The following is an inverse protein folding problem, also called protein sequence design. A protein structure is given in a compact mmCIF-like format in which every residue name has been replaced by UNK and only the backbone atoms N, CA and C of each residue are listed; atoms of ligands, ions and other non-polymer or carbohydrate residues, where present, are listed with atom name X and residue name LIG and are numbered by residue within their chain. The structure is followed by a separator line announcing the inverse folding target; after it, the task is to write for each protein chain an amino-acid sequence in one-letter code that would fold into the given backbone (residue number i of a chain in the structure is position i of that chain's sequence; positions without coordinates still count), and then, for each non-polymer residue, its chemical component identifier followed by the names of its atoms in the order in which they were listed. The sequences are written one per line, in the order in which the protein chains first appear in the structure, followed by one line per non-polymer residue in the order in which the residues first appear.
data_IF_357846893321
#
_entry.id   IF_357846893321
#
_cell.length_a   1.000
_cell.length_b   1.000
_cell.length_c   1.000
_cell.angle_alpha   90.00
_cell.angle_beta   90.00
_cell.angle_gamma   90.00
#
_symmetry.space_group_name_H-M   'P 1'
#
loop_
_entity.id
_entity.type
_entity.pdbx_description
1 polymer ?
#
# COMPACT_ATOMS: atom_id res chain seq x y z
N UNK A 1 -19.31 12.94 -20.46
CA UNK A 1 -18.97 11.80 -20.06
C UNK A 1 -17.81 12.11 -19.05
N UNK A 2 -18.12 11.65 -17.81
CA UNK A 2 -17.48 12.02 -16.34
C UNK A 2 -16.23 11.63 -16.27
N UNK A 3 -14.86 12.77 -16.38
CA UNK A 3 -14.15 12.43 -16.34
C UNK A 3 -13.16 11.99 -14.68
N UNK A 4 -12.39 11.04 -14.92
CA UNK A 4 -12.09 10.37 -13.26
C UNK A 4 -10.16 11.38 -13.08
N UNK A 5 -10.55 11.66 -12.08
CA UNK A 5 -9.12 12.39 -12.10
C UNK A 5 -8.22 11.87 -11.77
N UNK A 6 -8.54 10.32 -10.26
CA UNK A 6 -7.86 9.70 -10.13
C UNK A 6 -8.38 8.19 -9.56
N UNK A 7 -7.64 6.97 -10.07
CA UNK A 7 -7.80 5.95 -9.83
C UNK A 7 -6.97 5.16 -8.58
N UNK A 8 -7.50 4.48 -8.02
CA UNK A 8 -6.84 4.02 -6.78
C UNK A 8 -6.50 2.33 -6.73
N UNK A 9 -5.87 1.70 -6.69
CA UNK A 9 -5.83 0.10 -7.04
C UNK A 9 -5.22 -0.88 -5.44
N UNK A 10 -5.47 -1.47 -4.51
CA UNK A 10 -4.94 -2.45 -4.47
C UNK A 10 -4.52 -3.12 -5.33
N UNK A 11 -3.25 -3.93 -5.59
CA UNK A 11 -3.14 -4.90 -6.39
C UNK A 11 -3.55 -6.19 -5.52
N UNK A 12 -3.81 -7.09 -6.21
CA UNK A 12 -3.97 -8.48 -5.98
C UNK A 12 -3.10 -9.26 -5.41
N UNK A 13 -2.84 -10.40 -4.43
CA UNK A 13 -1.73 -11.28 -4.30
C UNK A 13 -0.96 -11.53 -5.80
N UNK A 14 0.59 -11.15 -5.44
CA UNK A 14 1.43 -11.01 -6.53
C UNK A 14 1.23 -12.36 -7.62
N UNK A 15 1.26 -13.52 -6.62
CA UNK A 15 0.92 -14.83 -7.14
C UNK A 15 -0.16 -15.35 -8.00
N UNK A 16 -1.37 -14.16 -7.92
CA UNK A 16 -2.73 -14.59 -8.50
C UNK A 16 -2.83 -13.17 -9.27
N UNK A 17 -2.23 -12.25 -9.54
CA UNK A 17 -2.26 -10.84 -10.04
C UNK A 17 -3.24 -10.57 -11.26
N UNK A 18 -3.79 -11.78 -12.05
CA UNK A 18 -4.57 -11.44 -13.24
C UNK A 18 -5.75 -12.48 -12.81
N UNK A 19 -5.92 -12.91 -11.66
CA UNK A 19 -7.52 -13.69 -11.34
C UNK A 19 -7.58 -13.48 -10.27
N UNK A 20 -7.46 -13.02 -9.26
CA UNK A 20 -7.50 -12.40 -7.63
C UNK A 20 -8.47 -11.09 -8.11
N UNK A 21 -9.46 -11.04 -6.96
CA UNK A 21 -10.46 -9.91 -7.31
C UNK A 21 -9.42 -8.67 -6.93
N UNK A 22 -9.80 -7.81 -7.56
CA UNK A 22 -9.20 -6.29 -7.20
C UNK A 22 -9.95 -5.49 -6.74
N UNK A 23 -9.64 -5.08 -5.57
CA UNK A 23 -10.17 -3.55 -5.08
C UNK A 23 -9.85 -2.00 -5.72
N UNK A 24 -10.46 -1.28 -5.94
CA UNK A 24 -10.38 -0.12 -6.49
C UNK A 24 -11.79 1.27 -6.31
N UNK A 25 -11.16 1.93 -6.33
CA UNK A 25 -11.43 3.78 -5.87
C UNK A 25 -11.37 4.62 -6.66
N UNK A 26 -12.17 5.43 -7.51
CA UNK A 26 -12.02 6.44 -8.49
C UNK A 26 -12.56 7.64 -7.68
N UNK A 27 -12.06 8.21 -8.07
CA UNK A 27 -12.25 10.12 -7.72
C UNK A 27 -13.55 10.84 -8.68
N UNK A 28 -14.60 10.88 -8.49
CA UNK A 28 -15.85 11.38 -9.21
C UNK A 28 -16.17 13.12 -8.35
N UNK A 29 -16.66 14.01 -9.61
CA UNK A 29 -16.91 14.91 -8.79
C UNK A 29 -18.28 14.69 -7.44
N UNK A 30 -18.77 13.72 -7.54
CA UNK A 30 -19.29 13.51 -6.59
C UNK A 30 -18.42 13.03 -5.05
N UNK A 31 -17.53 12.74 -5.08
CA UNK A 31 -16.21 12.02 -3.96
C UNK A 31 -16.08 10.65 -4.76
N UNK A 32 -15.02 9.96 -3.88
CA UNK A 32 -15.11 8.92 -3.72
C UNK A 32 -16.01 7.65 -4.00
N UNK A 33 -16.01 6.97 -5.25
CA UNK A 33 -16.60 5.57 -5.15
C UNK A 33 -15.73 4.40 -5.37
N UNK A 34 -16.42 3.19 -4.55
CA UNK A 34 -15.55 2.01 -4.65
C UNK A 34 -16.11 0.79 -5.19
N UNK A 35 -15.04 -0.24 -5.52
CA UNK A 35 -15.61 -1.45 -6.12
C UNK A 35 -14.77 -2.29 -5.73
N UNK A 36 -15.38 -3.54 -5.54
CA UNK A 36 -14.22 -4.85 -5.77
C UNK A 36 -14.58 -5.55 -6.86
N UNK A 37 -14.23 -5.49 -7.47
CA UNK A 37 -13.78 -6.53 -8.93
C UNK A 37 -13.56 -8.05 -9.56
N UNK A 38 -14.04 -9.11 -10.12
CA UNK A 38 -13.54 -9.98 -10.13
C UNK A 38 -12.01 -10.34 -10.06
N UNK A 39 -11.47 -9.39 -11.20
CA UNK A 39 -10.11 -8.98 -11.54
C UNK A 39 -9.77 -8.11 -12.40
N UNK A 40 -8.27 -7.70 -13.08
CA UNK A 40 -7.91 -6.89 -14.15
C UNK A 40 -8.51 -6.52 -15.26
N UNK A 41 -9.31 -7.70 -15.63
CA UNK A 41 -9.75 -7.66 -16.82
C UNK A 41 -11.28 -7.10 -17.19
N UNK A 42 -12.11 -7.44 -15.99
CA UNK A 42 -13.27 -6.75 -15.37
C UNK A 42 -13.55 -5.41 -15.25
N UNK A 43 -11.75 -4.64 -14.90
CA UNK A 43 -11.82 -3.18 -13.91
C UNK A 43 -11.57 -2.66 -15.72
N UNK A 44 -10.87 -3.56 -16.62
CA UNK A 44 -10.57 -3.16 -18.47
C UNK A 44 -11.78 -2.60 -18.89
N UNK A 45 -12.82 -3.40 -18.62
CA UNK A 45 -13.98 -3.71 -19.18
C UNK A 45 -15.05 -2.68 -18.75
N UNK A 46 -14.96 -1.78 -17.60
CA UNK A 46 -15.49 -0.89 -17.07
C UNK A 46 -15.79 0.11 -18.03
N UNK A 47 -16.59 0.59 -18.31
CA UNK A 47 -17.12 2.00 -18.99
C UNK A 47 -16.94 3.22 -18.18
N UNK A 48 -16.88 3.15 -16.98
CA UNK A 48 -16.60 4.06 -16.03
C UNK A 48 -15.46 3.71 -14.75
N UNK A 49 -14.19 3.74 -14.49
CA UNK A 49 -13.41 5.58 -15.27
C UNK A 49 -13.27 5.49 -16.60
N UNK A 50 -14.23 6.60 -16.88
CA UNK A 50 -12.86 7.08 -18.46
C UNK A 50 -11.82 7.14 -18.04
N UNK A 51 -11.14 6.99 -19.03
CA UNK A 51 -9.43 6.79 -18.67
C UNK A 51 -9.03 7.77 -17.88
N UNK A 52 -8.56 7.15 -17.01
CA UNK A 52 -8.20 7.72 -15.79
C UNK A 52 -7.06 8.81 -15.86
N UNK A 53 -6.95 9.68 -15.49
CA UNK A 53 -5.69 11.09 -15.52
C UNK A 53 -4.35 10.44 -14.78
N UNK A 54 -4.92 9.80 -13.76
CA UNK A 54 -3.85 9.25 -12.57
C UNK A 54 -4.37 7.85 -11.94
N UNK A 55 -3.11 7.28 -11.63
CA UNK A 55 -3.29 5.70 -11.35
C UNK A 55 -2.46 5.43 -10.17
N UNK A 56 -2.80 5.50 -9.08
CA UNK A 56 -2.00 4.87 -7.77
C UNK A 56 -2.40 3.62 -7.85
N UNK A 57 -1.55 3.04 -7.11
CA UNK A 57 -1.72 1.71 -6.37
C UNK A 57 -1.07 1.67 -5.05
N UNK A 58 -1.24 0.36 -4.41
CA UNK A 58 -0.84 -0.63 -3.59
C UNK A 58 -0.77 -1.46 -3.57
N UNK A 59 0.56 -2.27 -2.82
CA UNK A 59 0.52 -3.46 -2.89
C UNK A 59 -0.21 -4.05 -2.07
N UNK A 60 -0.57 -5.81 -1.95
CA UNK A 60 -1.42 -6.81 -1.68
C UNK A 60 -0.65 -6.52 -0.04
N UNK A 61 -1.26 -6.51 1.24
CA UNK A 61 -0.80 -6.55 2.64
C UNK A 61 0.04 -7.47 3.23
N UNK A 62 -0.07 -8.99 1.86
CA UNK A 62 0.22 -10.01 2.58
C UNK A 62 1.94 -9.90 1.56
N UNK A 63 2.20 -9.30 0.82
CA UNK A 63 3.30 -9.07 -0.22
C UNK A 63 4.38 -8.16 0.13
N UNK A 64 3.67 -7.33 1.27
CA UNK A 64 4.56 -6.11 1.40
C UNK A 64 4.76 -6.17 3.10
N UNK A 65 6.22 -5.75 3.44
CA UNK A 65 6.83 -5.90 4.66
C UNK A 65 6.79 -3.92 4.73
N UNK A 66 6.44 -3.62 6.22
CA UNK A 66 6.66 -2.28 6.47
C UNK A 66 7.38 -1.91 8.07
N UNK A 67 8.25 -1.47 8.16
CA UNK A 67 8.33 -0.84 9.46
C UNK A 67 8.68 0.30 9.64
N UNK A 68 9.12 1.37 10.74
CA UNK A 68 9.88 2.14 10.91
C UNK A 68 11.00 2.20 11.30
N UNK A 69 12.10 2.73 10.92
CA UNK A 69 13.27 2.62 11.26
C UNK A 69 13.83 4.17 11.73
N UNK A 70 14.91 3.81 12.82
CA UNK A 70 15.54 4.52 13.59
C UNK A 70 16.99 5.21 12.82
N UNK A 71 16.96 6.09 12.30
CA UNK A 71 18.25 6.41 11.43
C UNK A 71 19.03 7.28 12.04
N UNK A 72 20.26 7.64 12.00
CA UNK A 72 20.97 8.52 12.58
C UNK A 72 20.28 10.24 11.99
N UNK A 73 20.85 11.32 12.54
CA UNK A 73 20.97 12.38 11.37
C UNK A 73 21.65 12.26 10.38
N UNK A 74 20.76 11.46 9.45
CA UNK A 74 21.66 11.72 7.68
C UNK A 74 21.36 13.02 7.35
N UNK A 75 22.61 13.13 6.24
CA UNK A 75 22.27 14.27 5.15
C UNK A 75 21.07 13.99 4.07
N UNK A 76 19.64 13.89 3.53
CA UNK A 76 19.21 13.42 2.59
C UNK A 76 19.55 12.39 1.72
N UNK A 77 20.88 13.05 0.98
CA UNK A 77 21.97 12.40 0.09
C UNK A 77 22.33 10.81 0.88
N UNK A 78 22.17 10.72 1.99
CA UNK A 78 22.76 9.32 2.46
C UNK A 78 22.05 8.25 2.88
N UNK A 79 20.05 9.12 3.13
CA UNK A 79 19.06 8.11 3.43
C UNK A 79 18.90 6.94 2.81
N UNK A 80 18.94 7.06 1.62
CA UNK A 80 19.08 5.80 0.58
C UNK A 80 19.54 4.62 1.10
N UNK A 81 20.84 5.19 1.18
CA UNK A 81 21.94 3.99 1.74
C UNK A 81 21.80 3.48 2.92
N UNK A 82 21.72 4.39 3.77
CA UNK A 82 21.51 4.06 5.48
C UNK A 82 19.66 2.86 5.40
N UNK A 83 18.83 2.96 4.92
CA UNK A 83 17.39 2.31 5.01
C UNK A 83 17.68 1.11 4.05
N UNK A 84 18.77 0.94 3.01
CA UNK A 84 19.22 -0.56 2.06
C UNK A 84 19.89 -1.09 3.10
N UNK A 85 20.95 -0.79 3.83
CA UNK A 85 21.59 -1.34 4.79
C UNK A 85 20.89 -1.67 5.35
N UNK A 86 19.93 -1.48 6.31
CA UNK A 86 19.14 -1.45 7.80
C UNK A 86 18.01 -2.59 7.02
N UNK A 87 17.63 -2.65 5.78
CA UNK A 87 16.54 -3.41 5.23
C UNK A 87 17.38 -4.46 4.45
N UNK A 88 18.22 -4.54 4.26
CA UNK A 88 19.22 -5.85 3.99
C UNK A 88 18.60 -6.89 5.14
N UNK A 89 19.26 -6.46 6.70
CA UNK A 89 18.71 -7.53 7.90
C UNK A 89 17.46 -8.21 7.86
N UNK A 90 17.04 -7.20 7.61
CA UNK A 90 14.80 -7.48 7.91
C UNK A 90 14.41 -8.40 6.89
N UNK A 91 14.86 -7.72 5.24
CA UNK A 91 14.39 -8.53 4.08
C UNK A 91 14.55 -9.84 4.07
N UNK A 92 16.05 -10.21 4.56
CA UNK A 92 16.61 -11.61 4.47
C UNK A 92 16.58 -11.75 2.77
N UNK A 93 16.36 -11.02 2.32
CA UNK A 93 16.77 -10.63 0.65
C UNK A 93 18.14 -9.74 0.13
N UNK A 94 18.29 -9.51 -1.02
CA UNK A 94 19.62 -8.66 -1.47
C UNK A 94 18.84 -7.07 -1.62
N UNK A 95 19.23 -6.20 -1.39
CA UNK A 95 18.72 -5.05 -1.43
C UNK A 95 17.99 -4.78 -3.25
N UNK A 96 19.09 -5.48 -4.08
CA UNK A 96 19.48 -5.44 -5.60
C UNK A 96 17.84 -5.75 -5.79
N UNK A 97 17.09 -6.85 -5.29
CA UNK A 97 16.27 -7.65 -5.67
C UNK A 97 15.23 -7.28 -4.99
N UNK A 98 14.56 -6.20 -4.40
CA UNK A 98 13.82 -5.49 -3.96
C UNK A 98 12.96 -3.91 -4.08
N UNK A 99 12.19 -3.59 -4.53
CA UNK A 99 11.56 -2.43 -4.49
C UNK A 99 11.25 -1.98 -3.12
N UNK A 100 12.28 -0.50 -2.94
CA UNK A 100 11.53 -0.42 -1.67
C UNK A 100 11.12 0.85 -1.61
N UNK A 101 10.02 1.64 -0.81
CA UNK A 101 9.57 2.95 -0.26
C UNK A 101 10.33 3.33 0.56
N UNK A 102 10.49 4.86 0.71
CA UNK A 102 11.14 5.56 1.87
C UNK A 102 9.82 6.67 2.20
N UNK A 103 9.42 6.57 3.37
CA UNK A 103 8.55 7.85 3.70
C UNK A 103 9.48 8.80 4.50
N UNK A 104 8.50 9.94 4.57
CA UNK A 104 9.38 11.04 5.25
C UNK A 104 9.43 10.84 6.53
N UNK A 105 10.55 11.32 7.10
CA UNK A 105 11.23 11.32 8.20
C UNK A 105 10.13 12.13 9.27
N UNK A 106 9.49 11.42 10.46
CA UNK A 106 8.66 11.88 11.50
C UNK A 106 9.32 13.01 12.34
N UNK A 107 8.38 13.52 13.06
CA UNK A 107 8.52 14.19 14.12
C UNK A 107 9.87 13.79 15.25
N UNK A 108 9.93 12.43 15.48
CA UNK A 108 10.58 11.64 16.31
C UNK A 108 12.09 11.11 15.30
N UNK A 109 12.09 11.52 14.36
CA UNK A 109 12.98 11.64 13.44
C UNK A 109 13.24 10.29 12.88
N UNK A 110 12.21 9.33 13.18
CA UNK A 110 12.12 7.82 12.20
C UNK A 110 12.02 7.74 11.25
N UNK A 111 12.04 6.73 10.28
CA UNK A 111 12.05 6.90 9.02
C UNK A 111 10.93 5.52 8.73
N UNK A 112 9.59 5.90 8.24
CA UNK A 112 8.77 4.67 8.05
C UNK A 112 9.40 4.02 6.36
N UNK A 113 9.28 3.17 6.21
CA UNK A 113 9.83 2.02 5.21
C UNK A 113 8.89 1.16 4.69
N UNK A 114 8.68 0.49 3.39
CA UNK A 114 7.95 -0.67 2.81
C UNK A 114 8.65 -1.28 1.77
N UNK A 115 8.71 -2.69 1.97
CA UNK A 115 9.65 -3.52 0.84
C UNK A 115 8.79 -4.55 0.20
N UNK A 116 8.79 -5.26 -0.72
CA UNK A 116 8.50 -5.91 -1.51
C UNK A 116 9.63 -6.69 -2.31
N UNK A 117 9.20 -8.62 -3.21
CA UNK A 117 10.30 -8.32 -4.29
C UNK A 117 9.95 -7.44 -6.04
N UNK A 118 11.32 -6.95 -5.79
CA UNK A 118 11.10 -6.21 -6.83
C UNK A 118 10.45 -6.60 -8.52
N UNK A 119 10.59 -7.99 -8.38
CA UNK A 119 10.93 -9.22 -9.54
C UNK A 119 8.73 -8.98 -9.85
N UNK A 120 7.71 -9.36 -8.33
CA UNK A 120 6.41 -9.51 -7.94
C UNK A 120 6.04 -8.24 -8.43
N UNK A 121 6.71 -6.66 -7.90
CA UNK A 121 5.76 -5.54 -8.18
C UNK A 121 6.03 -5.12 -9.73
N UNK A 122 7.19 -5.66 -10.61
CA UNK A 122 7.15 -5.16 -11.91
C UNK A 122 6.63 -6.28 -12.84
N UNK A 123 6.04 -7.40 -12.18
CA UNK A 123 4.87 -8.48 -12.91
C UNK A 123 3.85 -7.75 -12.66
N UNK A 124 3.08 -6.96 -11.38
CA UNK A 124 2.00 -6.72 -11.39
C UNK A 124 1.43 -5.45 -12.18
N UNK A 125 2.89 -4.34 -12.10
CA UNK A 125 2.59 -3.35 -13.25
C UNK A 125 3.26 -3.89 -14.36
N UNK A 126 3.63 -4.86 -15.15
CA UNK A 126 3.08 -5.34 -16.63
C UNK A 126 2.10 -6.00 -16.56
N UNK A 127 1.03 -6.51 -15.73
CA UNK A 127 -0.08 -7.05 -15.79
C UNK A 127 -1.44 -5.74 -16.22
N UNK A 128 -1.20 -4.69 -14.88
CA UNK A 128 -1.64 -3.55 -15.37
C UNK A 128 -1.51 -2.71 -16.77
N UNK A 129 -0.54 -2.72 -16.99
CA UNK A 129 0.13 -2.09 -18.51
C UNK A 129 -0.59 -2.94 -19.83
N UNK A 130 -1.02 -4.37 -19.22
CA UNK A 130 -1.21 -5.09 -20.42
C UNK A 130 -2.56 -4.63 -20.62
N UNK A 131 -3.38 -4.29 -19.72
CA UNK A 131 -5.11 -3.63 -19.32
C UNK A 131 -5.06 -2.34 -19.88
N UNK A 132 -3.49 -1.71 -20.02
CA UNK A 132 -3.85 -0.04 -20.66
C UNK A 132 -3.88 0.62 -19.16
N UNK A 133 -3.80 0.25 -17.87
CA UNK A 133 -3.33 1.40 -16.92
C UNK A 133 -2.33 1.39 -16.93
N UNK A 134 -1.76 2.58 -16.71
CA UNK A 134 -0.50 3.29 -16.81
C UNK A 134 -0.33 3.59 -15.65
N UNK A 135 0.55 2.66 -14.20
CA UNK A 135 0.29 3.49 -13.17
C UNK A 135 1.59 4.53 -12.98
N UNK A 136 1.50 5.65 -12.29
CA UNK A 136 2.59 6.63 -12.17
C UNK A 136 2.90 6.86 -10.16
N UNK A 137 2.26 5.84 -9.48
CA UNK A 137 3.21 5.89 -8.34
C UNK A 137 2.34 4.58 -7.50
N UNK A 138 2.99 4.18 -6.68
CA UNK A 138 2.79 2.66 -5.89
C UNK A 138 2.96 3.77 -4.49
N UNK A 139 2.39 3.14 -3.92
CA UNK A 139 2.28 3.66 -2.22
C UNK A 139 2.10 2.27 -1.41
N UNK A 140 2.38 2.94 0.04
CA UNK A 140 2.14 1.99 1.18
C UNK A 140 1.00 1.66 1.06
N UNK A 141 0.15 0.25 1.34
CA UNK A 141 -1.54 -0.20 1.72
C UNK A 141 -1.87 1.15 2.65
N UNK A 142 -1.14 1.63 4.12
CA UNK A 142 -1.65 2.71 5.15
C UNK A 142 -2.27 4.26 4.14
N UNK A 143 -1.63 4.24 3.38
CA UNK A 143 -2.34 5.54 2.30
C UNK A 143 -3.40 5.92 1.49
N UNK A 144 -3.86 4.30 1.47
CA UNK A 144 -5.26 4.25 0.95
C UNK A 144 -6.12 4.60 1.57
N UNK A 145 -5.97 4.37 2.80
CA UNK A 145 -6.91 5.04 4.17
C UNK A 145 -7.35 6.14 4.14
N UNK A 146 -8.61 6.53 4.35
CA UNK A 146 -8.53 8.14 4.70
C UNK A 146 -7.55 8.69 6.54
N UNK A 147 -6.66 9.80 5.86
CA UNK A 147 -5.73 10.10 6.37
C UNK A 147 -6.82 10.93 8.20
N UNK A 148 -6.84 10.16 9.22
CA UNK A 148 -7.69 10.93 10.40
C UNK A 148 -7.42 11.79 10.92
N UNK A 149 -7.71 12.98 11.15
CA UNK A 149 -7.75 13.70 12.18
C UNK A 149 -7.37 13.31 13.64
N UNK A 150 -7.75 12.26 14.15
CA UNK A 150 -7.37 11.91 15.17
C UNK A 150 -7.72 10.52 15.01
N UNK A 151 -7.62 10.08 15.94
CA UNK A 151 -7.24 8.51 15.84
C UNK A 151 -6.75 7.54 14.65
N UNK A 152 -7.54 6.17 14.83
CA UNK A 152 -6.66 5.45 13.30
C UNK A 152 -7.83 5.06 12.70
N UNK A 153 -7.57 5.04 11.23
CA UNK A 153 -7.81 4.09 10.20
C UNK A 153 -7.78 2.99 10.19
N UNK A 154 -8.64 2.19 9.98
CA UNK A 154 -8.04 0.69 9.72
C UNK A 154 -9.04 0.35 8.66
N UNK A 155 -8.66 -1.12 8.02
CA UNK A 155 -9.42 -1.92 6.76
C UNK A 155 -9.01 -3.15 7.16
N UNK A 156 -10.32 -4.38 7.16
CA UNK A 156 -9.42 -5.79 6.83
C UNK A 156 -9.87 -5.86 5.48
N UNK A 157 -8.84 -6.41 4.57
CA UNK A 157 -8.04 -7.28 3.18
C UNK A 157 -7.63 -8.67 3.38
N UNK A 158 -8.21 -9.28 3.04
CA UNK A 158 -8.10 -10.92 2.60
C UNK A 158 -7.07 -11.62 3.90
N UNK A 159 -7.66 -11.27 5.15
CA UNK A 159 -7.07 -11.46 6.33
C UNK A 159 -5.78 -11.12 6.86
N UNK A 160 -5.82 -9.77 6.74
CA UNK A 160 -5.01 -8.87 6.96
C UNK A 160 -5.39 -7.31 7.38
N UNK A 161 -5.15 -6.47 8.48
CA UNK A 161 -5.29 -5.47 9.07
C UNK A 161 -4.44 -4.51 8.59
N UNK A 162 -4.87 -3.38 7.32
CA UNK A 162 -4.26 -2.11 7.00
C UNK A 162 -4.82 -1.19 8.29
N UNK A 163 -3.46 -0.25 8.41
CA UNK A 163 -4.01 0.92 10.11
C UNK A 163 -3.08 2.04 9.30
N UNK A 164 -3.70 3.02 9.47
CA UNK A 164 -3.41 4.52 9.21
C UNK A 164 -3.45 5.12 10.22
N UNK A 165 -2.07 5.25 11.13
CA UNK A 165 -1.97 6.22 12.09
C UNK A 165 -1.96 8.07 11.98
N UNK A 166 -1.52 8.48 10.97
CA UNK A 166 -0.85 9.40 10.12
C UNK A 166 -0.92 9.64 8.80
N UNK A 167 -0.15 10.98 8.69
CA UNK A 167 -0.36 10.92 7.09
C UNK A 167 1.06 10.14 6.01
N UNK A 168 2.21 9.69 6.63
CA UNK A 168 2.88 8.89 6.77
C UNK A 168 3.02 7.53 6.99
N UNK A 169 2.20 7.28 7.92
CA UNK A 169 2.73 6.30 9.25
C UNK A 169 1.44 5.24 9.88
N UNK A 170 2.04 4.07 10.11
CA UNK A 170 0.68 3.10 9.32
C UNK A 170 1.33 1.36 9.64
N UNK A 171 0.47 0.46 9.86
CA UNK A 171 1.22 -0.80 9.47
C UNK A 171 0.37 -1.19 8.51
N UNK A 172 0.76 -2.82 8.06
CA UNK A 172 0.04 -4.09 7.77
C UNK A 172 -0.08 -5.17 8.93
N UNK A 173 -0.91 -5.44 9.13
CA UNK A 173 -0.50 -7.16 10.45
C UNK A 173 -1.59 -8.21 10.13
N UNK A 174 -1.39 -9.33 9.98
CA UNK A 174 -2.41 -10.59 9.44
C UNK A 174 -2.96 -11.07 10.60
N UNK A 175 -3.73 -11.23 10.36
CA UNK A 175 -5.09 -11.49 11.28
C UNK A 175 -5.30 -12.93 11.40
N UNK A 176 -5.68 -13.54 12.44
CA UNK A 176 -6.05 -14.93 12.95
C UNK A 176 -7.71 -15.09 12.37
N UNK A 177 -7.67 -16.35 11.57
CA UNK A 177 -9.58 -16.36 11.37
C UNK A 177 -10.67 -15.92 11.80
N UNK A 178 -10.14 -15.93 13.51
CA UNK A 178 -11.09 -16.09 14.12
C UNK A 178 -11.07 -15.33 15.16
N UNK A 179 -11.04 -13.96 14.35
CA UNK A 179 -11.00 -12.57 15.07
C UNK A 179 -12.28 -11.50 14.54
N UNK A 180 -13.38 -11.04 15.45
CA UNK A 180 -14.34 -10.74 15.12
C UNK A 180 -14.81 -9.21 16.19
N UNK A 181 -13.72 -9.19 17.44
CA UNK A 181 -14.36 -7.92 18.06
C UNK A 181 -13.00 -7.25 18.07
N UNK A 182 -13.22 -5.36 17.35
CA UNK A 182 -12.81 -4.19 16.67
C UNK A 182 -12.38 -3.63 18.12
N UNK A 183 -12.29 -3.59 19.70
CA UNK A 183 -11.48 -3.65 20.29
C UNK A 183 -10.37 -4.39 20.73
N UNK A 184 -10.65 -5.61 20.65
CA UNK A 184 -9.23 -6.60 20.78
C UNK A 184 -8.25 -6.39 19.89
N UNK A 185 -9.31 -6.23 18.59
CA UNK A 185 -8.16 -5.95 17.50
C UNK A 185 -7.62 -4.53 17.53
N UNK A 186 -8.00 -3.13 18.40
CA UNK A 186 -7.52 -2.05 18.36
C UNK A 186 -6.23 -2.66 19.36
N UNK A 187 -6.71 -3.07 20.40
CA UNK A 187 -5.51 -3.07 21.43
C UNK A 187 -4.24 -4.08 21.40
N UNK A 188 -4.85 -4.50 20.36
CA UNK A 188 -3.56 -5.48 19.55
C UNK A 188 -2.67 -4.80 18.86
N UNK A 189 -3.26 -4.16 18.07
CA UNK A 189 -2.58 -3.32 17.04
C UNK A 189 -1.95 -2.04 17.78
N UNK A 190 -2.63 -1.41 18.50
CA UNK A 190 -1.79 0.19 18.95
C UNK A 190 -1.18 -0.06 19.40
N UNK A 191 -0.10 -1.26 20.10
CA UNK A 191 1.40 -1.40 20.49
C UNK A 191 2.39 -1.30 19.48
N UNK A 192 1.85 -1.64 18.09
CA UNK A 192 2.62 -2.01 16.83
C UNK A 192 2.49 -0.74 16.09
N UNK A 193 1.43 0.47 16.51
CA UNK A 193 1.72 1.33 15.46
C UNK A 193 3.02 2.43 16.08
N UNK A 194 3.82 3.09 14.65
CA UNK A 194 4.81 4.21 15.05
C UNK A 194 4.00 5.07 15.86
N UNK A 195 4.44 5.28 17.12
CA UNK A 195 4.11 6.33 18.09
C UNK A 195 4.60 7.78 17.39
#
# INVERSE_FOLDING_TARGET
MERVDLLRLMLPPARAVDTAPVRCAWRTAQGWQGATLENLAALAALSTPSRPRRVEVCPHPGDVSMTTLELPPLPAARLRVAVLGAIELLALAAPADLAVGIGARDATGRVPVAWMSAEALSACLRALRQHGLAVQAVLAPPAFLPAPDQGLAALRVDGWAIVRSGAGSGLVHPLAAAQADPVQLEARLRPLLPG
#
